data_IF_177413527679
#
_entry.id   IF_177413527679
#
_cell.length_a   1.000
_cell.length_b   1.000
_cell.length_c   1.000
_cell.angle_alpha   90.00
_cell.angle_beta   90.00
_cell.angle_gamma   90.00
#
_symmetry.space_group_name_H-M   'P 1'
#
loop_
_entity.id
_entity.type
_entity.pdbx_description
1 polymer ?
#
# COMPACT_ATOMS: atom_id res chain seq x y z
N UNK A 1 -6.84 69.42 -31.35
CA UNK A 1 -5.84 67.94 -30.85
C UNK A 1 -6.24 67.85 -29.62
N UNK A 2 -6.44 68.18 -28.62
CA UNK A 2 -7.26 67.03 -27.34
C UNK A 2 -8.40 66.83 -27.11
N UNK A 3 -9.20 67.11 -27.92
CA UNK A 3 -10.28 66.29 -28.46
C UNK A 3 -9.92 64.82 -29.17
N UNK A 4 -9.40 64.85 -30.09
CA UNK A 4 -8.79 63.59 -30.42
C UNK A 4 -7.73 62.80 -29.84
N UNK A 5 -7.06 63.24 -28.81
CA UNK A 5 -6.29 62.64 -27.66
C UNK A 5 -7.24 61.67 -26.96
N UNK A 6 -8.18 62.90 -26.34
CA UNK A 6 -9.25 62.31 -25.71
C UNK A 6 -10.15 60.85 -25.97
N UNK A 7 -10.50 60.91 -27.80
CA UNK A 7 -11.17 59.34 -27.92
C UNK A 7 -10.44 58.41 -28.23
N UNK A 8 -8.83 58.77 -28.67
CA UNK A 8 -8.22 57.64 -28.95
C UNK A 8 -7.94 56.83 -27.34
N UNK A 9 -7.19 57.71 -26.24
CA UNK A 9 -7.30 57.29 -24.80
C UNK A 9 -8.81 56.40 -24.26
N UNK A 10 -9.94 56.72 -24.60
CA UNK A 10 -11.19 56.06 -24.26
C UNK A 10 -11.26 54.44 -25.32
N UNK A 11 -10.75 54.54 -26.43
CA UNK A 11 -10.85 53.50 -27.47
C UNK A 11 -9.49 52.45 -26.50
N UNK A 12 -8.93 52.71 -26.39
CA UNK A 12 -7.45 51.80 -25.70
C UNK A 12 -8.11 51.38 -23.93
N UNK A 13 -8.38 52.34 -23.43
CA UNK A 13 -8.75 51.76 -22.10
C UNK A 13 -10.19 51.08 -22.30
N UNK A 14 -10.91 50.97 -23.53
CA UNK A 14 -12.16 50.17 -23.89
C UNK A 14 -11.52 48.81 -24.41
N UNK A 15 -10.65 48.65 -24.67
CA UNK A 15 -9.52 47.62 -25.64
C UNK A 15 -9.36 46.91 -24.57
N UNK A 16 -8.19 47.50 -23.76
CA UNK A 16 -7.66 46.90 -22.60
C UNK A 16 -8.61 46.06 -21.18
N UNK A 17 -9.70 46.88 -21.06
CA UNK A 17 -10.60 46.23 -20.01
C UNK A 17 -11.17 45.08 -20.92
N UNK A 18 -11.99 44.95 -22.66
CA UNK A 18 -12.50 44.07 -23.04
C UNK A 18 -11.21 42.58 -22.93
N UNK A 19 -10.22 42.94 -23.18
CA UNK A 19 -8.83 41.95 -23.10
C UNK A 19 -8.96 41.44 -21.60
N UNK A 20 -8.94 42.59 -20.40
CA UNK A 20 -8.96 41.71 -18.93
C UNK A 20 -10.13 41.05 -18.50
N UNK A 21 -11.07 41.66 -19.02
CA UNK A 21 -12.89 40.48 -19.08
C UNK A 21 -12.39 39.29 -19.97
N UNK A 22 -11.99 39.02 -21.02
CA UNK A 22 -12.16 37.95 -21.71
C UNK A 22 -11.01 36.86 -20.98
N UNK A 23 -9.64 37.53 -20.46
CA UNK A 23 -8.88 36.76 -20.13
C UNK A 23 -9.29 36.42 -18.54
N UNK A 24 -10.28 36.93 -17.81
CA UNK A 24 -10.64 36.47 -16.29
C UNK A 24 -11.38 35.38 -17.14
N UNK A 25 -12.00 35.47 -17.73
CA UNK A 25 -12.99 34.30 -18.24
C UNK A 25 -12.24 33.37 -18.99
N UNK A 26 -11.75 33.07 -19.43
CA UNK A 26 -10.37 31.78 -19.76
C UNK A 26 -9.78 31.71 -18.90
N UNK A 27 -9.08 32.26 -17.67
CA UNK A 27 -8.52 31.76 -16.09
C UNK A 27 -9.83 30.96 -15.85
N UNK A 28 -10.98 31.44 -15.49
CA UNK A 28 -11.89 30.77 -14.70
C UNK A 28 -12.45 29.26 -15.54
N UNK A 29 -12.38 29.67 -17.29
CA UNK A 29 -12.62 28.05 -17.73
C UNK A 29 -11.43 27.12 -17.60
N UNK A 30 -10.51 27.83 -17.66
CA UNK A 30 -8.97 26.94 -17.15
C UNK A 30 -8.99 26.34 -15.86
N UNK A 31 -9.16 27.00 -14.69
CA UNK A 31 -9.44 26.73 -13.48
C UNK A 31 -10.59 25.60 -13.40
N UNK A 32 -11.56 25.71 -13.89
CA UNK A 32 -12.76 24.84 -13.80
C UNK A 32 -12.34 23.51 -14.28
N UNK A 33 -11.62 23.49 -15.37
CA UNK A 33 -11.18 22.44 -16.14
C UNK A 33 -10.47 21.87 -15.78
N UNK A 34 -9.24 21.98 -15.04
CA UNK A 34 -8.43 21.60 -13.88
C UNK A 34 -8.77 21.02 -13.14
N UNK A 35 -9.63 21.85 -12.02
CA UNK A 35 -10.27 21.41 -10.94
C UNK A 35 -11.02 20.02 -10.69
N UNK A 36 -12.18 19.97 -12.21
CA UNK A 36 -12.52 18.69 -12.85
C UNK A 36 -11.82 17.14 -12.73
N UNK A 37 -10.51 18.03 -13.82
CA UNK A 37 -9.62 16.52 -13.88
C UNK A 37 -8.40 16.19 -12.13
N UNK A 38 -8.66 17.48 -11.50
CA UNK A 38 -7.80 16.85 -9.50
C UNK A 38 -8.68 15.96 -9.67
N UNK A 39 -10.21 16.29 -9.46
CA UNK A 39 -10.98 15.25 -9.26
C UNK A 39 -10.95 13.45 -10.02
N UNK A 40 -11.04 13.68 -10.75
CA UNK A 40 -10.38 12.14 -11.84
C UNK A 40 -9.44 11.95 -11.05
N UNK A 41 -8.15 12.55 -10.48
CA UNK A 41 -6.98 12.02 -9.80
C UNK A 41 -7.86 11.39 -8.69
N UNK A 42 -8.34 12.14 -7.48
CA UNK A 42 -9.05 11.80 -6.37
C UNK A 42 -9.77 10.53 -6.51
N UNK A 43 -10.59 10.12 -7.81
CA UNK A 43 -11.17 8.74 -7.84
C UNK A 43 -10.09 8.11 -7.98
N UNK A 44 -9.55 8.32 -8.87
CA UNK A 44 -7.98 7.06 -9.29
C UNK A 44 -7.46 6.64 -8.15
N UNK A 45 -7.18 8.09 -7.02
CA UNK A 45 -6.01 7.89 -6.01
C UNK A 45 -6.68 6.76 -4.86
N UNK A 46 -8.65 6.97 -4.58
CA UNK A 46 -9.05 6.28 -4.08
C UNK A 46 -9.18 4.38 -4.30
N UNK A 47 -9.13 4.33 -5.74
CA UNK A 47 -9.48 3.13 -5.93
C UNK A 47 -7.76 2.90 -5.86
N UNK A 48 -6.64 2.95 -6.13
CA UNK A 48 -5.57 2.65 -6.03
C UNK A 48 -4.92 2.29 -4.55
N UNK A 49 -5.46 3.49 -3.42
CA UNK A 49 -5.43 3.12 -2.15
C UNK A 49 -6.18 1.52 -1.89
N UNK A 50 -7.36 1.62 -2.39
CA UNK A 50 -8.01 0.31 -1.89
C UNK A 50 -7.30 -1.06 -2.41
N UNK A 51 -6.85 -0.98 -3.85
CA UNK A 51 -6.26 -1.76 -4.38
C UNK A 51 -5.04 -2.25 -3.05
N UNK A 52 -4.35 -1.37 -3.10
CA UNK A 52 -3.00 -1.47 -2.47
C UNK A 52 -3.56 -2.06 -0.77
N UNK A 53 -4.52 -1.92 -0.18
CA UNK A 53 -5.47 -2.65 1.09
C UNK A 53 -5.72 -4.19 0.42
N UNK A 54 -6.38 -4.60 -0.28
CA UNK A 54 -6.30 -5.76 -1.07
C UNK A 54 -4.70 -6.46 -1.24
N UNK A 55 -3.55 -6.10 -1.74
CA UNK A 55 -2.20 -6.61 -1.81
C UNK A 55 -2.29 -7.19 -0.19
N UNK A 56 -2.19 -6.16 0.67
CA UNK A 56 -1.80 -6.08 2.11
C UNK A 56 -2.69 -7.43 2.73
N UNK A 57 -3.53 -7.36 2.23
CA UNK A 57 -4.63 -8.57 3.12
C UNK A 57 -4.36 -9.84 2.10
N UNK A 58 -3.65 -10.20 1.31
CA UNK A 58 -2.83 -10.99 0.47
C UNK A 58 -1.67 -11.20 0.93
N UNK A 59 -1.23 -10.65 1.23
CA UNK A 59 0.13 -10.58 2.05
C UNK A 59 0.52 -10.67 3.26
N UNK A 60 -0.81 -10.57 3.94
CA UNK A 60 -0.64 -11.17 5.58
C UNK A 60 -1.10 -12.85 5.21
N UNK A 61 -2.19 -12.74 4.48
CA UNK A 61 -2.31 -14.42 4.81
C UNK A 61 -1.47 -15.59 3.95
N UNK A 62 -0.72 -14.90 2.69
CA UNK A 62 0.88 -15.84 2.73
C UNK A 62 1.80 -15.80 3.88
N UNK A 63 1.89 -14.61 4.64
CA UNK A 63 3.52 -14.68 5.35
C UNK A 63 2.60 -15.63 6.33
N UNK A 64 1.72 -15.96 7.21
CA UNK A 64 1.30 -16.76 7.80
C UNK A 64 1.54 -18.68 7.38
N UNK A 65 0.99 -18.37 5.75
CA UNK A 65 1.59 -19.77 5.13
C UNK A 65 2.97 -20.11 5.38
N UNK A 66 3.16 -18.94 5.09
CA UNK A 66 4.95 -18.97 5.21
C UNK A 66 5.90 -19.66 5.81
N UNK A 67 5.61 -18.76 7.24
CA UNK A 67 5.86 -19.43 8.43
C UNK A 67 5.85 -20.64 8.96
N UNK A 68 4.51 -21.31 8.24
CA UNK A 68 3.95 -22.50 8.52
C UNK A 68 4.93 -23.58 7.79
N UNK A 69 5.56 -23.54 6.64
CA UNK A 69 6.34 -23.96 5.57
C UNK A 69 7.72 -23.91 6.15
N UNK A 70 8.02 -22.73 6.34
CA UNK A 70 9.43 -23.03 6.31
C UNK A 70 9.91 -23.25 7.90
N UNK A 71 8.55 -23.43 8.57
CA UNK A 71 8.96 -24.23 10.31
C UNK A 71 8.58 -25.72 10.56
N UNK A 72 8.68 -26.42 8.97
CA UNK A 72 7.76 -27.67 8.89
C UNK A 72 6.68 -27.76 10.28
N UNK A 73 6.00 -27.09 9.97
CA UNK A 73 4.70 -27.01 10.60
C UNK A 73 3.50 -27.08 9.54
N UNK A 74 3.76 -27.07 8.39
CA UNK A 74 2.86 -27.32 7.25
C UNK A 74 2.15 -28.40 7.09
N UNK A 75 1.46 -29.31 7.46
CA UNK A 75 1.24 -30.89 7.22
C UNK A 75 0.58 -31.23 5.63
N UNK A 76 0.40 -32.32 5.52
CA UNK A 76 0.22 -33.26 4.56
C UNK A 76 -1.39 -32.64 4.45
N UNK A 77 -1.69 -32.86 5.38
CA UNK A 77 -3.14 -32.68 5.18
C UNK A 77 -3.88 -30.91 4.57
N UNK A 78 -2.99 -30.39 5.44
CA UNK A 78 -2.59 -28.43 4.81
C UNK A 78 -2.58 -28.70 3.39
N UNK A 79 -1.19 -29.12 2.76
CA UNK A 79 -1.40 -28.86 1.50
C UNK A 79 -2.55 -30.12 0.74
N UNK A 80 -3.37 -30.60 1.28
CA UNK A 80 -4.40 -31.15 0.90
C UNK A 80 -5.51 -30.67 0.50
N UNK A 81 -5.42 -29.61 1.77
CA UNK A 81 -7.04 -28.88 1.78
C UNK A 81 -6.47 -27.40 0.70
N UNK A 82 -5.59 -27.49 -0.64
CA UNK A 82 -5.19 -26.19 -1.18
C UNK A 82 -5.41 -25.21 -0.90
N UNK A 83 -5.09 -24.66 0.70
CA UNK A 83 -4.37 -23.20 0.63
C UNK A 83 -2.79 -22.61 0.62
N UNK A 84 -2.09 -23.74 0.34
CA UNK A 84 -0.44 -23.57 0.18
C UNK A 84 -0.23 -23.69 -1.09
N UNK A 85 -0.92 -24.60 -1.83
CA UNK A 85 -0.19 -25.18 -3.16
C UNK A 85 -0.22 -24.08 -4.42
N UNK A 86 -0.47 -22.36 -4.14
CA UNK A 86 -0.15 -21.79 -4.65
C UNK A 86 0.88 -20.92 -4.89
N UNK A 87 1.87 -20.81 -3.50
CA UNK A 87 2.79 -20.45 -3.04
C UNK A 87 4.13 -21.39 -3.35
N UNK A 88 4.77 -21.27 -4.21
CA UNK A 88 5.51 -19.43 -4.61
C UNK A 88 4.62 -19.59 -6.26
N UNK A 89 4.05 -20.19 -6.67
CA UNK A 89 3.39 -20.12 -8.46
C UNK A 89 2.27 -19.30 -8.80
N UNK A 90 2.32 -18.52 -8.45
CA UNK A 90 1.21 -17.37 -8.42
C UNK A 90 1.38 -15.91 -7.75
N UNK A 91 1.24 -14.75 -8.48
CA UNK A 91 1.16 -13.60 -8.14
C UNK A 91 0.14 -12.66 -8.42
N UNK A 92 0.03 -11.30 -7.69
CA UNK A 92 -0.65 -10.41 -8.16
C UNK A 92 0.15 -8.78 -8.43
N UNK A 93 -0.34 -8.25 -9.18
CA UNK A 93 0.56 -7.10 -9.83
C UNK A 93 0.03 -5.84 -8.75
N UNK A 94 0.75 -5.04 -8.09
CA UNK A 94 -0.52 -3.58 -7.93
C UNK A 94 0.42 -2.13 -9.36
N UNK A 95 -1.62 -2.35 -9.73
CA UNK A 95 -1.29 -1.36 -10.81
C UNK A 95 -2.01 -0.32 -10.28
N UNK A 96 -1.50 0.74 -10.55
CA UNK A 96 -2.06 2.34 -10.38
C UNK A 96 -2.59 2.86 -11.79
N UNK A 97 -3.98 3.47 -11.33
CA UNK A 97 -4.04 4.31 -12.51
C UNK A 97 -3.95 5.68 -12.99
N UNK A 98 -3.80 6.01 -14.06
CA UNK A 98 -3.00 6.64 -14.58
C UNK A 98 -3.48 7.67 -15.30
N UNK A 99 -5.10 7.67 -15.45
CA UNK A 99 -5.93 8.27 -16.25
C UNK A 99 -6.25 9.86 -16.07
N UNK A 100 -6.31 10.14 -14.66
CA UNK A 100 -6.69 11.55 -14.55
C UNK A 100 -5.49 12.56 -14.19
N UNK A 101 -4.25 11.96 -14.32
CA UNK A 101 -2.65 12.36 -14.31
C UNK A 101 -2.07 12.56 -15.88
N UNK A 102 -2.43 11.44 -16.46
CA UNK A 102 -2.42 11.71 -17.95
C UNK A 102 -3.48 13.03 -18.68
N UNK A 103 -4.49 13.09 -18.30
CA UNK A 103 -5.59 14.03 -18.57
C UNK A 103 -4.51 15.43 -18.28
N UNK A 104 -4.62 15.80 -17.00
CA UNK A 104 -3.48 16.40 -16.53
C UNK A 104 -2.60 16.88 -17.17
N UNK A 105 -1.94 15.68 -17.63
CA UNK A 105 -0.44 16.14 -18.51
C UNK A 105 -0.87 16.98 -19.74
N UNK A 106 -1.77 16.35 -20.18
CA UNK A 106 -2.20 17.08 -21.81
C UNK A 106 -2.49 18.51 -21.53
N UNK A 107 -3.00 18.98 -20.15
CA UNK A 107 -3.58 20.08 -19.87
C UNK A 107 -2.45 20.89 -18.98
N UNK A 108 -0.91 20.98 -18.82
CA UNK A 108 -0.33 21.00 -18.20
C UNK A 108 -0.12 22.95 -18.47
N UNK A 109 -0.30 23.27 -19.30
CA UNK A 109 0.03 24.82 -19.60
C UNK A 109 -1.15 25.66 -19.52
N UNK A 110 -2.07 24.99 -18.75
CA UNK A 110 -3.39 25.49 -18.68
C UNK A 110 -3.80 25.73 -17.23
N UNK A 111 -2.62 25.02 -16.38
CA UNK A 111 -2.65 24.43 -15.02
C UNK A 111 -2.62 25.96 -14.04
N UNK A 112 -3.67 26.67 -13.30
CA UNK A 112 -3.30 27.67 -12.29
C UNK A 112 -2.30 27.29 -11.41
N UNK A 113 -1.06 28.82 -10.70
CA UNK A 113 -0.25 28.48 -10.67
C UNK A 113 -0.59 27.97 -8.93
N UNK A 114 -2.06 28.59 -8.12
CA UNK A 114 -2.39 27.78 -6.70
C UNK A 114 -1.81 26.43 -7.30
N UNK A 115 -1.67 25.50 -7.82
CA UNK A 115 -2.04 24.10 -8.01
C UNK A 115 -0.69 23.43 -8.17
N UNK A 116 0.79 24.63 -8.79
CA UNK A 116 2.11 24.17 -9.13
C UNK A 116 2.43 23.13 -7.73
N UNK A 117 2.72 23.67 -6.54
CA UNK A 117 2.53 22.94 -5.48
C UNK A 117 2.56 21.52 -4.92
N UNK A 118 0.95 20.97 -6.14
CA UNK A 118 0.76 19.41 -6.42
C UNK A 118 1.17 19.17 -7.81
N UNK A 119 1.87 19.54 -8.26
CA UNK A 119 2.44 19.20 -9.99
C UNK A 119 3.34 17.97 -9.44
N UNK A 120 4.31 18.70 -8.26
CA UNK A 120 5.62 17.75 -7.87
C UNK A 120 4.99 16.59 -6.94
N UNK A 121 4.19 16.51 -6.27
CA UNK A 121 3.53 15.23 -5.45
C UNK A 121 3.02 14.41 -6.43
N UNK A 122 2.14 15.15 -7.64
CA UNK A 122 1.87 14.02 -8.21
C UNK A 122 2.32 13.52 -9.53
N UNK A 123 3.99 14.30 -9.94
CA UNK A 123 4.90 13.38 -10.21
C UNK A 123 5.84 12.52 -9.89
N UNK A 124 5.95 12.33 -8.28
CA UNK A 124 6.75 11.66 -7.10
C UNK A 124 5.60 10.37 -7.46
N UNK A 125 4.37 10.22 -6.77
CA UNK A 125 3.14 9.59 -7.50
C UNK A 125 3.32 8.78 -8.76
N UNK A 126 2.83 9.44 -9.75
CA UNK A 126 2.30 8.86 -11.03
C UNK A 126 4.26 8.78 -12.20
N UNK A 127 4.73 8.97 -11.88
CA UNK A 127 6.73 8.62 -12.40
C UNK A 127 7.49 8.05 -11.18
N UNK A 128 7.80 8.33 -10.49
CA UNK A 128 9.01 7.79 -9.48
C UNK A 128 8.39 6.97 -8.37
N UNK A 129 7.48 6.77 -8.07
CA UNK A 129 6.77 5.68 -7.49
C UNK A 129 6.26 4.47 -8.68
N UNK A 130 5.63 5.07 -9.01
CA UNK A 130 5.03 4.00 -10.77
C UNK A 130 6.35 3.53 -10.85
N UNK A 131 7.29 4.16 -11.41
CA UNK A 131 8.89 2.94 -12.11
C UNK A 131 9.20 2.25 -10.63
N UNK A 132 9.54 2.23 -9.59
CA UNK A 132 9.55 1.21 -8.58
C UNK A 132 8.50 0.39 -8.99
N UNK A 133 7.20 0.76 -8.35
CA UNK A 133 6.04 -0.05 -8.77
C UNK A 133 6.30 -1.25 -9.62
N UNK A 134 6.69 -0.74 -11.01
CA UNK A 134 6.68 -1.66 -12.39
C UNK A 134 7.39 -2.52 -11.86
N UNK A 135 9.12 -2.21 -11.52
CA UNK A 135 10.33 -3.02 -11.33
C UNK A 135 9.85 -3.99 -10.54
N UNK A 136 9.00 -4.03 -9.30
CA UNK A 136 8.80 -5.00 -8.55
C UNK A 136 7.75 -6.03 -9.11
N UNK A 137 7.08 -5.26 -9.91
CA UNK A 137 5.89 -6.50 -10.26
C UNK A 137 6.02 -7.24 -11.26
N UNK A 138 7.47 -6.50 -12.00
CA UNK A 138 8.27 -7.59 -12.87
C UNK A 138 9.19 -8.39 -11.94
N UNK A 139 9.93 -8.29 -11.06
CA UNK A 139 10.50 -9.11 -10.24
C UNK A 139 9.60 -10.25 -9.57
N UNK A 140 8.83 -10.10 -8.96
CA UNK A 140 8.12 -11.31 -8.45
C UNK A 140 7.18 -12.11 -9.71
N UNK A 141 6.63 -11.52 -10.87
CA UNK A 141 6.57 -11.98 -12.54
C UNK A 141 7.69 -13.33 -12.56
N UNK A 142 8.62 -12.70 -12.91
CA UNK A 142 10.02 -13.55 -13.08
C UNK A 142 10.27 -14.73 -11.97
N UNK A 143 10.13 -14.03 -10.65
CA UNK A 143 10.17 -15.06 -10.20
C UNK A 143 9.35 -16.14 -9.61
N UNK A 144 7.88 -16.13 -10.34
CA UNK A 144 6.82 -16.85 -10.15
C UNK A 144 7.22 -18.07 -11.23
N UNK A 145 7.43 -17.24 -12.38
CA UNK A 145 7.69 -18.13 -14.13
C UNK A 145 8.92 -18.98 -14.07
N UNK A 146 9.98 -18.78 -13.11
CA UNK A 146 11.13 -19.50 -13.17
C UNK A 146 11.10 -20.30 -12.23
N UNK A 147 10.15 -20.25 -10.96
CA UNK A 147 9.63 -21.20 -10.17
C UNK A 147 8.32 -22.49 -11.12
N UNK A 148 7.63 -22.16 -11.66
CA UNK A 148 6.57 -22.41 -12.68
C UNK A 148 7.25 -23.92 -13.44
N UNK A 149 8.44 -22.90 -14.29
CA UNK A 149 9.41 -23.65 -15.33
C UNK A 149 10.07 -24.95 -14.70
N UNK A 150 10.47 -24.38 -14.14
CA UNK A 150 11.31 -25.11 -12.75
C UNK A 150 10.83 -26.63 -12.34
N UNK A 151 10.03 -26.24 -11.65
CA UNK A 151 8.60 -27.72 -11.23
C UNK A 151 8.10 -28.21 -12.34
N UNK A 152 8.00 -27.50 -13.65
CA UNK A 152 7.15 -28.59 -15.01
C UNK A 152 8.63 -28.83 -15.87
N UNK A 153 9.68 -28.75 -15.83
CA UNK A 153 10.61 -29.43 -16.33
C UNK A 153 11.30 -30.38 -15.75
N UNK A 154 11.11 -30.32 -14.19
CA UNK A 154 12.25 -30.98 -13.25
C UNK A 154 11.26 -32.10 -12.61
N UNK A 155 9.81 -32.48 -12.80
CA UNK A 155 9.08 -33.69 -12.39
C UNK A 155 7.95 -33.98 -12.75
N UNK A 156 7.86 -35.51 -12.91
CA UNK A 156 7.07 -36.07 -13.75
C UNK A 156 5.63 -35.99 -13.34
N UNK A 157 5.92 -35.79 -12.36
CA UNK A 157 4.48 -35.91 -10.59
C UNK A 157 3.30 -34.77 -11.53
N UNK A 158 4.10 -33.50 -12.08
CA UNK A 158 3.93 -32.60 -12.15
C UNK A 158 2.51 -32.16 -13.59
N UNK A 159 2.90 -33.45 -14.75
CA UNK A 159 2.02 -33.57 -15.26
C UNK A 159 0.74 -34.21 -15.08
N UNK A 160 0.24 -35.20 -13.76
CA UNK A 160 -0.45 -36.13 -13.40
C UNK A 160 -1.53 -34.75 -12.59
N UNK A 161 -0.11 -33.59 -12.01
CA UNK A 161 -0.33 -32.62 -10.68
C UNK A 161 -1.65 -31.70 -12.02
N UNK A 162 -1.16 -30.85 -13.11
CA UNK A 162 -1.80 -30.16 -14.22
C UNK A 162 -3.20 -30.62 -14.33
N UNK A 163 -2.79 -32.15 -14.47
CA UNK A 163 -4.63 -33.37 -15.01
C UNK A 163 -5.60 -33.52 -13.67
N UNK A 164 -5.21 -32.29 -12.71
CA UNK A 164 -6.26 -32.87 -11.20
C UNK A 164 -5.54 -34.23 -10.37
N UNK A 165 -4.60 -34.89 -11.19
CA UNK A 165 -4.39 -35.62 -10.51
C UNK A 165 -3.15 -35.42 -9.05
N UNK A 166 -3.58 -35.85 -7.57
CA UNK A 166 -2.37 -34.77 -6.88
C UNK A 166 -2.17 -36.29 -6.63
N UNK A 167 -1.02 -36.72 -6.49
CA UNK A 167 0.27 -37.79 -6.42
C UNK A 167 0.73 -37.40 -4.94
N UNK A 168 0.97 -39.03 -4.39
CA UNK A 168 2.08 -38.68 -3.19
C UNK A 168 3.12 -38.14 -3.64
N UNK A 169 4.02 -38.53 -4.60
CA UNK A 169 5.02 -37.86 -5.41
C UNK A 169 4.88 -36.02 -5.07
N UNK A 170 4.08 -35.49 -5.41
CA UNK A 170 3.86 -33.96 -5.36
C UNK A 170 3.72 -33.52 -3.80
N UNK A 171 2.91 -34.22 -3.25
CA UNK A 171 2.77 -33.93 -2.00
C UNK A 171 4.09 -34.02 -1.04
N UNK A 172 4.98 -35.05 -0.99
CA UNK A 172 6.38 -35.29 -0.68
C UNK A 172 7.18 -34.30 -1.27
N UNK A 173 7.00 -33.54 -2.74
CA UNK A 173 7.75 -32.74 -3.04
C UNK A 173 7.72 -31.31 -1.54
N UNK A 174 6.42 -30.89 -2.08
CA UNK A 174 5.98 -29.68 -0.69
C UNK A 174 6.52 -29.76 0.66
N UNK A 175 6.36 -31.12 0.92
CA UNK A 175 6.90 -31.05 2.47
C UNK A 175 8.01 -31.25 2.58
N UNK A 176 9.09 -32.08 2.13
CA UNK A 176 10.44 -32.07 2.22
C UNK A 176 11.51 -31.43 1.31
N UNK A 177 11.07 -31.03 0.16
CA UNK A 177 11.88 -31.41 -0.59
C UNK A 177 12.54 -29.53 0.16
N UNK A 178 13.92 -28.93 0.23
CA UNK A 178 14.24 -27.93 0.32
C UNK A 178 14.25 -26.77 -0.43
N UNK A 179 14.45 -27.26 -1.90
CA UNK A 179 14.06 -26.51 -2.54
C UNK A 179 12.59 -25.76 -2.68
N UNK A 180 11.61 -26.42 -2.56
CA UNK A 180 10.24 -25.32 -2.42
C UNK A 180 10.53 -24.74 -1.25
N UNK A 181 11.49 -24.98 -0.43
CA UNK A 181 10.87 -24.01 0.96
C UNK A 181 11.90 -22.48 0.28
N UNK A 182 13.16 -22.81 -0.11
CA UNK A 182 13.94 -21.66 -1.04
C UNK A 182 13.16 -20.80 -1.93
N UNK A 183 12.00 -21.55 -2.87
CA UNK A 183 11.53 -20.80 -3.74
C UNK A 183 10.14 -19.84 -3.00
N UNK A 184 9.86 -20.40 -2.03
CA UNK A 184 8.86 -19.91 -1.01
C UNK A 184 9.41 -18.46 -0.13
N UNK A 185 10.27 -18.87 0.34
CA UNK A 185 11.35 -18.09 0.81
C UNK A 185 11.68 -16.72 0.08
N UNK A 186 12.02 -17.15 -1.31
CA UNK A 186 12.62 -16.06 -2.35
C UNK A 186 11.28 -15.16 -2.96
N UNK A 187 10.43 -16.03 -2.85
CA UNK A 187 8.90 -15.52 -3.52
C UNK A 187 8.45 -14.50 -2.57
N UNK A 188 8.53 -14.62 -1.28
CA UNK A 188 8.07 -13.77 0.08
C UNK A 188 8.85 -12.78 -0.02
N UNK A 189 9.76 -13.22 -0.27
CA UNK A 189 10.81 -11.97 -0.20
C UNK A 189 10.59 -10.77 -1.42
N UNK A 190 10.36 -10.86 -2.52
CA UNK A 190 9.78 -10.06 -3.65
C UNK A 190 8.57 -9.70 -3.30
N UNK A 191 7.21 -10.50 -2.61
CA UNK A 191 6.07 -9.91 -2.21
C UNK A 191 6.17 -9.23 -1.32
N UNK A 192 7.24 -9.13 -0.12
CA UNK A 192 7.37 -8.29 0.73
C UNK A 192 7.93 -6.94 0.28
N UNK A 193 8.62 -6.92 -0.74
CA UNK A 193 8.95 -5.59 -1.41
C UNK A 193 7.62 -5.27 -2.05
N UNK A 194 7.36 -5.63 -2.95
CA UNK A 194 5.65 -5.45 -3.75
C UNK A 194 4.56 -4.56 -2.38
N UNK A 195 4.75 -5.89 -1.33
CA UNK A 195 3.93 -4.67 -0.54
C UNK A 195 4.53 -3.41 0.18
N UNK A 196 5.52 -3.31 0.71
CA UNK A 196 6.22 -2.40 1.01
C UNK A 196 6.26 -0.96 -0.13
N UNK A 197 6.32 -1.20 -1.14
CA UNK A 197 6.09 -0.30 -2.30
C UNK A 197 4.63 0.12 -2.42
N UNK A 198 3.43 -1.09 -2.39
CA UNK A 198 2.14 -0.75 -2.18
C UNK A 198 2.01 0.14 -1.41
N UNK A 199 2.64 0.15 -0.29
CA UNK A 199 2.17 1.04 0.89
C UNK A 199 2.77 2.12 0.91
N UNK A 200 3.77 2.52 0.57
CA UNK A 200 4.68 3.63 0.46
C UNK A 200 3.84 4.22 -0.75
N UNK A 201 3.48 3.92 -1.60
CA UNK A 201 2.63 4.81 -2.30
C UNK A 201 1.23 4.93 -2.42
N UNK A 202 0.55 4.14 -1.31
CA UNK A 202 -0.44 4.23 -0.69
C UNK A 202 -0.80 5.47 0.56
N UNK A 203 0.22 5.96 1.26
CA UNK A 203 0.67 6.99 1.83
C UNK A 203 0.64 8.46 1.45
N UNK A 204 1.46 8.60 0.62
CA UNK A 204 1.80 9.60 -0.55
C UNK A 204 0.16 9.84 -1.56
N UNK A 205 -0.86 8.62 -2.06
CA UNK A 205 -1.87 9.17 -2.67
C UNK A 205 -2.79 9.39 -1.34
N UNK A 206 -2.99 9.07 -0.09
CA UNK A 206 -3.88 9.72 0.87
C UNK A 206 -3.35 11.51 0.92
N UNK A 207 -1.98 11.46 1.05
CA UNK A 207 -1.73 12.90 1.44
C UNK A 207 -1.82 13.67 -0.02
N UNK A 208 -1.83 13.05 -1.21
CA UNK A 208 -2.36 14.24 -2.60
C UNK A 208 -3.69 14.15 -2.45
N UNK A 209 -4.66 12.96 -1.98
CA UNK A 209 -5.71 13.31 -1.96
C UNK A 209 -6.39 14.72 -1.32
N UNK A 210 -5.70 14.47 0.19
CA UNK A 210 -6.09 15.82 0.96
C UNK A 210 -5.64 16.87 0.26
N UNK A 211 -4.56 16.97 -0.28
CA UNK A 211 -4.28 18.39 -0.20
C UNK A 211 -4.80 19.06 -1.52
N UNK A 212 -5.10 17.71 -2.57
CA UNK A 212 -6.65 18.15 -3.84
C UNK A 212 -7.79 18.85 -3.05
N UNK A 213 -7.85 18.25 -1.68
CA UNK A 213 -9.53 18.96 -1.50
C UNK A 213 -9.17 20.14 -0.82
N UNK A 214 -7.76 20.57 -0.21
CA UNK A 214 -7.76 21.83 0.11
C UNK A 214 -7.53 22.82 -0.98
N UNK A 215 -7.00 22.69 -2.15
CA UNK A 215 -6.74 23.46 -2.97
C UNK A 215 -7.54 23.57 -3.80
N UNK A 216 -8.73 22.72 -3.86
CA UNK A 216 -9.84 22.89 -4.78
C UNK A 216 -11.30 23.26 -3.87
N UNK A 217 -10.63 23.84 -2.68
CA UNK A 217 -11.64 23.78 -1.19
C UNK A 217 -13.15 22.86 -1.73
N UNK A 218 -13.15 21.55 -2.38
CA UNK A 218 -13.92 20.90 -2.48
C UNK A 218 -14.30 20.64 -1.23
N UNK A 219 -15.56 21.07 -0.63
CA UNK A 219 -16.46 20.34 0.34
C UNK A 219 -16.80 18.89 0.34
N UNK A 220 -16.00 18.11 0.45
CA UNK A 220 -16.38 16.66 0.15
C UNK A 220 -17.38 16.22 1.68
N UNK A 221 -18.56 15.80 1.64
CA UNK A 221 -19.81 15.75 2.76
C UNK A 221 -18.86 14.64 3.52
N UNK A 222 -18.14 13.41 3.10
CA UNK A 222 -17.42 12.81 4.07
C UNK A 222 -15.70 12.38 3.35
N UNK A 223 -14.65 12.37 3.87
CA UNK A 223 -14.01 11.61 3.30
C UNK A 223 -13.66 10.13 3.21
N UNK A 224 -13.63 9.44 2.07
CA UNK A 224 -13.78 7.99 1.59
C UNK A 224 -13.05 7.53 2.78
N UNK A 225 -13.97 6.13 3.44
CA UNK A 225 -13.57 5.11 4.39
C UNK A 225 -12.46 4.26 4.32
N UNK A 226 -11.80 4.30 3.29
CA UNK A 226 -10.45 3.42 2.73
C UNK A 226 -9.56 4.40 2.82
N UNK A 227 -9.19 5.47 2.75
CA UNK A 227 -8.74 6.77 3.08
C UNK A 227 -8.12 6.93 4.56
N UNK A 228 -8.80 6.15 5.31
CA UNK A 228 -9.32 6.50 6.82
C UNK A 228 -7.87 5.77 7.85
N UNK A 229 -6.91 6.69 8.41
CA UNK A 229 -5.39 6.58 9.15
C UNK A 229 -6.00 5.77 10.34
N UNK A 230 -6.85 6.12 10.80
CA UNK A 230 -8.06 5.73 12.24
C UNK A 230 -8.89 4.87 12.16
N UNK A 231 -9.24 4.78 12.96
CA UNK A 231 -10.43 3.46 13.24
C UNK A 231 -11.60 4.27 13.69
N UNK A 232 -12.82 4.24 12.66
CA UNK A 232 -14.02 4.31 13.30
C UNK A 232 -14.10 4.36 14.64
N UNK A 233 -14.35 2.91 14.85
CA UNK A 233 -14.24 2.92 16.47
C UNK A 233 -13.39 2.88 17.37
N UNK A 234 -12.97 3.72 18.11
CA UNK A 234 -11.59 4.18 18.85
C UNK A 234 -12.04 3.59 20.31
N UNK A 235 -12.85 2.78 20.60
CA UNK A 235 -13.40 2.55 21.80
C UNK A 235 -12.23 1.45 22.68
N UNK A 236 -11.77 0.37 21.57
CA UNK A 236 -10.74 -0.48 21.33
C UNK A 236 -9.30 -0.13 22.04
N UNK A 237 -9.01 0.88 21.30
CA UNK A 237 -7.71 1.01 21.57
C UNK A 237 -7.35 1.16 23.13
N UNK A 238 -8.01 1.21 24.10
CA UNK A 238 -7.35 1.37 25.35
C UNK A 238 -7.24 0.43 25.49
N UNK A 239 -7.95 -0.63 25.45
CA UNK A 239 -7.50 -1.95 25.42
C UNK A 239 -6.07 -2.50 25.05
N UNK A 240 -5.62 -1.78 24.09
CA UNK A 240 -4.53 -2.43 23.71
C UNK A 240 -2.82 -1.67 24.18
N UNK A 241 -3.27 -0.59 24.97
CA UNK A 241 -2.35 0.54 25.63
C UNK A 241 -1.60 -0.36 26.44
N UNK A 242 -0.60 -0.38 26.66
CA UNK A 242 0.08 -1.12 28.04
C UNK A 242 1.67 -1.36 27.66
N UNK A 243 1.79 -2.14 28.46
CA UNK A 243 3.03 -2.71 28.64
C UNK A 243 2.89 -4.34 28.11
N UNK A 244 3.95 -4.74 26.98
CA UNK A 244 4.36 -6.16 26.53
C UNK A 244 5.15 -6.55 26.66
N UNK A 245 5.62 -8.21 26.88
CA UNK A 245 6.45 -8.75 26.84
C UNK A 245 7.03 -9.74 25.78
N UNK A 246 8.02 -10.13 25.10
CA UNK A 246 7.82 -10.96 24.28
C UNK A 246 7.65 -12.74 25.14
N UNK A 247 7.18 -13.37 24.59
CA UNK A 247 6.09 -14.47 24.82
C UNK A 247 7.06 -15.75 23.92
N UNK A 248 6.85 -15.41 22.19
CA UNK A 248 7.88 -16.21 21.45
C UNK A 248 7.98 -15.73 20.41
N UNK A 249 9.11 -16.06 19.68
CA UNK A 249 9.66 -15.54 18.48
C UNK A 249 10.09 -16.47 18.11
N UNK A 250 10.02 -16.91 16.40
CA UNK A 250 10.32 -17.79 15.34
C UNK A 250 11.33 -17.51 15.08
N UNK A 251 11.92 -16.02 15.02
CA UNK A 251 13.60 -15.63 14.46
C UNK A 251 14.60 -15.79 15.41
N UNK A 252 15.19 -16.78 14.67
CA UNK A 252 16.72 -17.00 15.28
C UNK A 252 17.57 -15.48 15.49
N UNK A 253 17.10 -14.59 14.21
CA UNK A 253 18.30 -13.78 14.44
C UNK A 253 17.75 -12.22 15.11
N UNK A 254 16.19 -12.21 15.44
CA UNK A 254 16.08 -10.89 16.20
C UNK A 254 17.15 -10.59 17.24
N UNK A 255 16.97 -9.13 17.07
CA UNK A 255 17.55 -8.38 18.29
C UNK A 255 17.64 -8.76 19.64
N UNK A 256 18.28 -9.43 20.53
CA UNK A 256 17.56 -9.82 21.61
C UNK A 256 17.00 -8.40 22.82
N UNK A 257 17.15 -6.87 22.33
CA UNK A 257 16.76 -6.02 22.93
C UNK A 257 15.02 -5.98 22.72
N UNK A 258 14.70 -6.12 22.03
CA UNK A 258 12.89 -6.08 21.79
C UNK A 258 12.25 -7.60 22.74
N UNK A 259 12.94 -7.35 24.09
CA UNK A 259 12.07 -8.38 24.38
C UNK A 259 10.79 -7.86 25.33
N UNK A 260 10.73 -6.40 26.01
CA UNK A 260 9.68 -5.86 25.65
C UNK A 260 9.50 -4.34 25.29
N UNK A 261 8.42 -4.22 25.15
CA UNK A 261 7.88 -2.87 24.20
C UNK A 261 6.30 -2.33 24.94
N UNK A 262 6.15 -1.31 24.42
CA UNK A 262 5.10 -0.33 25.54
C UNK A 262 4.25 0.30 24.12
N UNK A 263 2.73 0.20 24.09
CA UNK A 263 1.80 1.05 23.30
C UNK A 263 1.19 2.06 24.23
N UNK A 264 2.15 3.17 23.15
CA UNK A 264 1.05 4.56 23.75
C UNK A 264 -0.10 4.89 23.05
N UNK A 265 -0.87 5.72 23.51
CA UNK A 265 -1.90 6.47 22.59
C UNK A 265 -2.05 7.94 23.02
N UNK A 266 -2.08 8.46 21.92
CA UNK A 266 -2.00 10.13 21.43
C UNK A 266 -2.89 10.50 20.77
N UNK A 267 -4.32 10.85 21.31
CA UNK A 267 -5.61 10.93 20.75
C UNK A 267 -6.20 9.52 20.46
N UNK A 268 -6.42 10.07 18.46
CA UNK A 268 -7.12 8.49 18.34
C UNK A 268 -5.58 7.68 17.31
N UNK A 269 -4.14 8.07 17.80
CA UNK A 269 -2.98 7.30 17.08
C UNK A 269 -2.86 6.56 18.25
N UNK A 270 -1.79 5.08 18.06
CA UNK A 270 -1.09 4.19 18.40
C UNK A 270 -0.24 4.66 18.26
N UNK A 271 1.15 4.27 19.14
CA UNK A 271 2.35 4.69 18.76
C UNK A 271 2.83 3.13 19.87
N UNK A 272 4.34 2.27 18.81
CA UNK A 272 4.90 1.46 19.28
C UNK A 272 5.97 1.91 19.63
N UNK A 273 6.46 1.95 21.23
CA UNK A 273 7.84 2.50 21.72
C UNK A 273 8.86 1.29 21.96
N UNK A 274 9.70 1.70 21.59
CA UNK A 274 10.64 0.21 21.38
C UNK A 274 12.19 0.83 21.85
N UNK A 275 13.51 0.10 22.33
CA UNK A 275 14.45 0.29 22.94
C UNK A 275 15.36 1.37 21.46
N UNK A 276 14.88 0.73 20.54
CA UNK A 276 15.38 1.43 19.34
C UNK A 276 14.83 2.58 18.64
N UNK A 277 14.03 3.20 19.27
CA UNK A 277 12.93 4.28 18.75
C UNK A 277 10.96 4.40 18.81
N UNK A 278 10.30 5.13 18.58
CA UNK A 278 9.06 4.98 18.42
C UNK A 278 8.63 5.23 16.86
N UNK A 279 7.77 4.13 17.04
CA UNK A 279 7.12 4.17 15.55
C UNK A 279 5.43 4.16 15.88
N UNK A 280 4.86 4.84 14.75
CA UNK A 280 3.15 4.92 14.48
C UNK A 280 2.41 3.97 14.00
N UNK A 281 1.68 3.07 14.72
CA UNK A 281 0.63 2.71 14.23
C UNK A 281 -0.14 2.87 13.72
N UNK A 282 -0.18 3.02 11.98
CA UNK A 282 -1.79 2.93 11.28
C UNK A 282 -2.10 2.31 11.33
N UNK A 283 -3.12 2.25 11.08
CA UNK A 283 -4.81 1.59 11.24
C UNK A 283 -4.78 1.23 9.77
N UNK A 284 -5.33 -0.12 9.63
CA UNK A 284 -5.43 -0.65 8.15
C UNK A 284 -6.90 -1.45 8.37
N UNK A 285 -7.27 -2.43 9.59
CA UNK A 285 -8.57 -2.79 9.38
C UNK A 285 -8.76 -3.47 10.76
N UNK A 286 -10.06 -3.57 11.21
CA UNK A 286 -10.40 -4.40 13.00
C UNK A 286 -9.30 -3.84 13.91
N UNK A 287 -8.56 -5.08 14.34
CA UNK A 287 -7.37 -4.94 14.92
C UNK A 287 -6.00 -5.52 14.67
N UNK A 288 -5.49 -4.76 13.04
CA UNK A 288 -4.40 -4.34 12.31
C UNK A 288 -3.67 -3.09 12.39
N UNK A 289 -2.70 -2.90 12.24
CA UNK A 289 -1.95 -2.13 12.19
C UNK A 289 -0.91 -2.30 11.19
N UNK A 290 0.24 -1.61 10.43
CA UNK A 290 1.21 -1.31 9.92
C UNK A 290 1.91 -0.71 10.84
N UNK A 291 3.44 -0.75 10.91
CA UNK A 291 4.48 -0.36 11.35
C UNK A 291 5.41 0.03 10.36
N UNK A 292 5.84 1.19 10.07
CA UNK A 292 6.91 1.55 9.10
C UNK A 292 6.84 0.66 7.70
N UNK A 293 5.71 0.84 7.01
CA UNK A 293 5.33 0.06 5.59
C UNK A 293 5.62 -0.74 5.43
N UNK A 294 6.67 -1.56 6.31
CA UNK A 294 7.10 -3.23 6.12
C UNK A 294 6.52 -4.32 7.02
N UNK A 295 6.26 -3.48 8.15
CA UNK A 295 5.56 -5.06 9.46
C UNK A 295 4.64 -4.57 9.50
N UNK A 296 3.31 -5.54 10.40
CA UNK A 296 2.16 -5.41 10.71
C UNK A 296 2.42 -6.03 12.14
N UNK A 297 1.18 -5.73 12.83
CA UNK A 297 0.94 -5.84 14.13
C UNK A 297 -1.22 -6.04 14.04
N UNK A 298 -1.13 -7.36 14.47
CA UNK A 298 -2.57 -7.95 14.95
C UNK A 298 -2.75 -8.01 16.25
N UNK A 299 -3.49 -7.04 16.91
CA UNK A 299 -3.80 -7.12 18.32
C UNK A 299 -4.83 -8.20 18.71
N UNK A 300 -5.12 -8.55 19.77
CA UNK A 300 -5.86 -9.80 20.11
C UNK A 300 -5.62 -11.35 19.31
N UNK A 301 -4.76 -11.11 18.69
CA UNK A 301 -4.36 -12.63 18.10
C UNK A 301 -2.73 -13.29 18.62
N UNK A 302 -2.81 -14.47 19.02
CA UNK A 302 -3.39 -15.52 18.83
C UNK A 302 -4.56 -15.54 19.41
N UNK A 303 -4.69 -14.94 20.90
CA UNK A 303 -5.49 -14.97 22.09
C UNK A 303 -6.03 -13.32 22.73
N UNK A 304 -6.46 -13.13 23.24
CA UNK A 304 -7.06 -11.87 24.36
C UNK A 304 -5.66 -11.19 25.14
N UNK A 305 -5.07 -10.35 24.85
CA UNK A 305 -4.61 -9.67 25.75
C UNK A 305 -3.19 -10.22 25.00
N UNK A 306 -2.78 -11.33 23.50
CA UNK A 306 -1.36 -11.29 22.70
C UNK A 306 -1.58 -10.32 21.88
N UNK A 307 -0.81 -10.14 21.12
CA UNK A 307 -0.36 -9.48 19.88
C UNK A 307 0.21 -10.38 19.38
N UNK A 308 0.70 -10.16 17.67
CA UNK A 308 2.09 -10.41 17.47
C UNK A 308 2.24 -9.40 16.45
N UNK A 309 3.76 -9.62 15.72
CA UNK A 309 4.34 -8.20 14.65
C UNK A 309 4.59 -9.42 13.86
N UNK A 310 4.43 -9.38 12.31
CA UNK A 310 5.01 -9.73 11.22
C UNK A 310 5.61 -9.61 10.29
N UNK A 311 5.84 -9.87 9.25
CA UNK A 311 6.52 -9.61 7.69
C UNK A 311 7.75 -8.88 7.75
N UNK A 312 8.22 -8.83 6.53
CA UNK A 312 9.75 -8.88 6.21
C UNK A 312 10.50 -9.79 6.35
N UNK A 313 10.09 -11.05 5.99
CA UNK A 313 11.21 -11.89 6.38
C UNK A 313 11.60 -12.13 7.65
N UNK A 314 11.28 -11.24 8.86
CA UNK A 314 11.42 -11.68 10.35
C UNK A 314 11.00 -12.76 10.91
N UNK A 315 9.78 -13.13 10.38
CA UNK A 315 8.97 -14.49 11.15
C UNK A 315 7.66 -13.69 12.32
N UNK A 316 7.18 -14.92 12.93
CA UNK A 316 6.25 -14.25 13.78
C UNK A 316 6.55 -13.70 14.96
N UNK A 317 6.21 -12.74 15.75
CA UNK A 317 6.48 -12.46 17.03
C UNK A 317 5.08 -12.42 17.91
N UNK A 318 4.74 -13.07 19.42
CA UNK A 318 4.03 -13.00 20.06
C UNK A 318 4.75 -12.28 21.08
N UNK A 319 3.83 -11.32 21.25
CA UNK A 319 3.71 -10.68 23.06
C UNK A 319 2.47 -10.48 23.64
N UNK A 320 2.88 -10.50 25.27
CA UNK A 320 1.45 -10.73 26.08
C UNK A 320 1.65 -9.41 26.87
N UNK A 321 0.59 -9.16 26.68
CA UNK A 321 0.48 -7.62 27.99
C UNK A 321 0.90 -7.96 29.12
N UNK A 322 1.50 -7.26 30.00
CA UNK A 322 1.89 -7.65 31.71
C UNK A 322 0.62 -6.72 32.02
N UNK A 323 0.24 -7.36 33.13
CA UNK A 323 -0.85 -6.99 34.38
C UNK A 323 -0.79 -5.25 34.84
#
# INVERSE_FOLDING_TARGET
MLYAFGEIILVVIGILLALNINNRNQQKINEDKITNILKEIQQDLVSDVERSKEIFDRFIRADSIQDLILNDKYTYNDYKSKKARRLPFWYVDFVINTNGYDNLMRNIDNVPEKYEPLLKDLKNLYVDKKADIDVYNEKIRETVYKNIDHVWTSYDWNRDWIMGKHTDDAYNYYLNASEYKNMVMLYMNDRSNTFSISQSYSFSAIEAYHKINELTKSVVDSIPKVLALEPEDTSFLNNIVGHYKLKDSMDLNWPKDLKTIQITKEGNRLNLITENGDSELVFHKESTFLIDRALYVQFNKPKKGEFFVSGNMHGQRTYIKEE
#
